data_IF_583593516504
#
_entry.id   IF_583593516504
#
_cell.length_a   1.000
_cell.length_b   1.000
_cell.length_c   1.000
_cell.angle_alpha   90.00
_cell.angle_beta   90.00
_cell.angle_gamma   90.00
#
_symmetry.space_group_name_H-M   'P 1'
#
loop_
_entity.id
_entity.type
_entity.pdbx_description
1 polymer ?
#
# COMPACT_ATOMS: atom_id res chain seq x y z
N UNK A 1 -11.25 15.19 -25.26
CA UNK A 1 -11.15 13.78 -25.22
C UNK A 1 -8.90 13.68 -24.75
N UNK A 2 -8.31 13.85 -25.58
CA UNK A 2 -6.92 13.33 -25.54
C UNK A 2 -6.27 13.68 -24.05
N UNK A 3 -6.70 15.14 -23.39
CA UNK A 3 -5.65 15.71 -22.52
C UNK A 3 -6.14 15.17 -21.13
N UNK A 4 -7.57 14.62 -21.40
CA UNK A 4 -8.19 13.29 -19.95
C UNK A 4 -7.31 12.00 -20.41
N UNK A 5 -7.27 11.66 -21.61
CA UNK A 5 -6.36 10.41 -21.63
C UNK A 5 -5.22 10.35 -20.70
N UNK A 6 -4.59 11.13 -21.19
CA UNK A 6 -2.91 11.53 -20.60
C UNK A 6 -2.90 11.77 -19.36
N UNK A 7 -3.35 12.68 -18.31
CA UNK A 7 -3.93 12.70 -17.29
C UNK A 7 -4.24 10.84 -16.51
N UNK A 8 -5.23 10.82 -16.85
CA UNK A 8 -5.83 8.97 -16.86
C UNK A 8 -4.53 8.15 -16.71
N UNK A 9 -3.44 8.09 -17.40
CA UNK A 9 -2.25 7.08 -17.44
C UNK A 9 -1.39 7.65 -16.50
N UNK A 10 -1.01 8.85 -16.23
CA UNK A 10 0.21 9.77 -15.18
C UNK A 10 -0.73 9.25 -13.98
N UNK A 11 -2.03 9.31 -13.35
CA UNK A 11 -3.02 9.04 -12.83
C UNK A 11 -2.49 7.32 -12.32
N UNK A 12 -2.54 6.06 -13.42
CA UNK A 12 -2.82 5.11 -13.22
C UNK A 12 -1.08 4.81 -12.78
N UNK A 13 0.16 5.11 -12.89
CA UNK A 13 1.24 4.96 -13.43
C UNK A 13 1.59 5.80 -11.70
N UNK A 14 1.14 6.76 -11.12
CA UNK A 14 1.66 7.49 -9.83
C UNK A 14 0.40 6.38 -8.86
N UNK A 15 -0.63 6.09 -9.35
CA UNK A 15 -1.51 5.25 -8.09
C UNK A 15 -0.44 3.56 -7.83
N UNK A 16 -0.15 3.34 -8.79
CA UNK A 16 0.57 2.04 -9.26
C UNK A 16 1.68 1.67 -8.32
N UNK A 17 2.62 2.75 -8.56
CA UNK A 17 3.52 2.93 -7.68
C UNK A 17 3.81 3.70 -5.91
N UNK A 18 2.44 4.47 -6.14
CA UNK A 18 2.17 4.44 -4.61
C UNK A 18 1.57 3.31 -3.65
N UNK A 19 0.84 2.59 -4.59
CA UNK A 19 0.56 0.98 -3.99
C UNK A 19 1.35 0.56 -3.71
N UNK A 20 2.51 -0.03 -4.67
CA UNK A 20 3.29 -0.76 -4.55
C UNK A 20 4.14 -0.30 -3.13
N UNK A 21 4.64 0.79 -3.08
CA UNK A 21 5.60 1.45 -2.00
C UNK A 21 4.45 1.37 -0.58
N UNK A 22 3.50 1.65 -0.84
CA UNK A 22 2.44 1.60 0.79
C UNK A 22 2.03 0.90 1.23
N UNK A 23 1.70 -0.31 0.17
CA UNK A 23 1.97 -1.99 0.23
C UNK A 23 3.65 -2.28 1.17
N UNK A 24 4.34 -2.08 0.82
CA UNK A 24 5.95 -2.41 1.02
C UNK A 24 6.22 -1.74 2.41
N UNK A 25 5.59 -0.83 2.36
CA UNK A 25 5.57 -0.17 3.92
C UNK A 25 4.69 -0.76 4.87
N UNK A 26 3.65 -1.35 4.79
CA UNK A 26 2.93 -1.83 5.37
C UNK A 26 3.47 -3.30 5.94
N UNK A 27 3.89 -3.83 4.98
CA UNK A 27 4.32 -5.54 5.35
C UNK A 27 5.88 -5.27 5.94
N UNK A 28 6.74 -3.96 5.83
CA UNK A 28 7.97 -4.42 6.78
C UNK A 28 7.61 -3.90 7.96
N UNK A 29 6.46 -2.94 8.37
CA UNK A 29 6.13 -2.82 9.56
C UNK A 29 7.43 -1.17 10.15
N UNK A 30 6.61 -0.85 11.39
CA UNK A 30 7.73 0.56 11.59
C UNK A 30 9.00 0.18 12.37
N UNK A 31 10.02 1.05 12.67
CA UNK A 31 11.23 0.77 13.37
C UNK A 31 10.62 0.98 14.44
N UNK A 32 11.07 -0.16 15.52
CA UNK A 32 10.70 0.20 17.02
C UNK A 32 11.96 0.16 17.41
N UNK A 33 11.92 0.06 18.71
CA UNK A 33 12.53 -0.38 19.93
C UNK A 33 11.81 -1.91 20.57
N UNK A 34 12.18 -3.10 20.27
CA UNK A 34 11.46 -4.28 20.58
C UNK A 34 12.50 -5.36 22.11
N UNK A 35 11.38 -6.17 22.58
CA UNK A 35 12.04 -6.47 23.82
C UNK A 35 12.80 -7.54 23.02
N UNK A 36 14.00 -7.97 23.23
CA UNK A 36 14.65 -9.03 22.68
C UNK A 36 15.06 -10.08 24.04
N UNK A 37 13.90 -10.96 24.52
CA UNK A 37 14.16 -12.27 25.13
C UNK A 37 15.38 -13.25 24.87
N UNK A 38 16.93 -12.47 25.27
CA UNK A 38 17.74 -13.76 25.14
C UNK A 38 17.93 -13.96 26.74
N UNK A 39 17.97 -14.94 27.42
CA UNK A 39 17.89 -15.27 28.73
C UNK A 39 18.71 -14.49 29.85
N UNK A 40 18.58 -13.73 30.57
CA UNK A 40 19.57 -12.80 31.50
C UNK A 40 20.02 -11.64 31.13
N UNK A 41 19.39 -10.88 30.37
CA UNK A 41 19.59 -9.01 30.10
C UNK A 41 18.62 -8.71 28.87
N UNK A 42 17.72 -8.11 29.71
CA UNK A 42 16.70 -6.91 29.41
C UNK A 42 16.79 -5.95 28.53
N UNK A 43 17.73 -6.26 27.30
CA UNK A 43 18.15 -4.98 26.49
C UNK A 43 17.24 -5.14 25.22
N UNK A 44 16.79 -3.19 25.46
CA UNK A 44 16.25 -3.51 24.24
C UNK A 44 16.62 -3.31 22.79
N UNK A 45 16.15 -3.53 21.53
CA UNK A 45 16.92 -3.58 20.25
C UNK A 45 15.69 -3.19 19.32
N UNK A 46 16.97 -2.01 18.74
CA UNK A 46 15.88 -1.06 17.58
C UNK A 46 15.94 -2.14 16.04
N UNK A 47 14.92 -2.23 15.85
CA UNK A 47 15.08 -3.12 14.29
C UNK A 47 13.47 -2.92 14.19
N UNK A 48 13.17 -4.15 12.71
CA UNK A 48 11.81 -4.19 11.98
C UNK A 48 11.36 -5.11 13.02
N UNK A 49 10.55 -5.58 13.74
CA UNK A 49 9.81 -7.29 14.15
C UNK A 49 9.22 -7.74 13.33
N UNK A 50 8.79 -7.23 12.20
CA UNK A 50 7.78 -7.56 11.90
C UNK A 50 8.50 -8.30 10.38
N UNK A 51 9.44 -8.46 10.41
CA UNK A 51 10.37 -8.37 8.61
C UNK A 51 10.60 -10.24 8.93
N UNK A 52 9.75 -10.58 8.16
CA UNK A 52 10.22 -11.91 7.79
C UNK A 52 11.12 -11.91 6.35
N UNK A 53 11.95 -13.18 6.74
CA UNK A 53 13.00 -12.91 5.86
C UNK A 53 12.77 -13.85 4.02
N UNK A 54 11.17 -14.18 3.98
CA UNK A 54 10.41 -14.63 2.97
C UNK A 54 10.39 -13.57 1.99
N UNK A 55 10.50 -14.30 0.33
CA UNK A 55 10.57 -12.95 -0.38
C UNK A 55 9.39 -13.30 -0.83
N UNK A 56 8.79 -11.68 -0.53
CA UNK A 56 7.35 -11.60 -1.26
C UNK A 56 6.54 -12.68 -2.80
N UNK A 57 6.30 -13.86 -2.53
CA UNK A 57 5.00 -14.57 -3.38
C UNK A 57 4.32 -14.24 -2.54
N UNK A 58 3.16 -13.98 -3.38
CA UNK A 58 0.84 -14.07 -2.90
C UNK A 58 1.37 -15.14 -2.99
N UNK A 59 1.79 -15.81 -1.35
CA UNK A 59 0.88 -16.79 -0.83
C UNK A 59 0.42 -16.72 0.42
N UNK A 60 -1.02 -17.15 0.85
CA UNK A 60 -1.41 -17.53 1.47
C UNK A 60 -0.93 -17.73 3.41
N UNK A 61 -0.19 -17.02 3.55
CA UNK A 61 0.11 -17.45 5.02
C UNK A 61 0.35 -15.90 5.64
N UNK A 62 -0.73 -15.65 5.71
CA UNK A 62 -1.50 -15.24 7.03
C UNK A 62 -1.13 -15.02 8.39
N UNK A 63 0.15 -13.81 8.26
CA UNK A 63 0.23 -12.95 9.60
C UNK A 63 0.68 -12.11 9.19
N UNK A 64 -0.06 -11.05 8.89
CA UNK A 64 -0.13 -9.78 7.81
C UNK A 64 -0.30 -8.95 9.67
N UNK A 65 0.47 -8.11 9.50
CA UNK A 65 0.88 -7.24 11.03
C UNK A 65 -0.47 -6.61 10.49
N UNK A 66 -1.17 -6.51 9.80
CA UNK A 66 -2.52 -5.80 10.38
C UNK A 66 -3.64 -6.44 10.99
N UNK A 67 -3.59 -7.91 11.75
CA UNK A 67 -4.69 -8.87 12.15
C UNK A 67 -4.46 -8.99 13.66
N UNK A 68 -3.25 -8.69 14.23
CA UNK A 68 -2.83 -8.78 15.33
C UNK A 68 -2.74 -7.38 16.75
N UNK A 69 -3.77 -7.18 16.18
CA UNK A 69 -4.19 -5.51 16.88
C UNK A 69 -3.91 -5.84 18.61
N UNK A 70 -3.79 -6.91 19.45
CA UNK A 70 -3.86 -7.16 20.65
C UNK A 70 -2.23 -7.07 20.65
N UNK A 71 -1.77 -7.22 19.77
CA UNK A 71 -0.17 -7.29 20.09
C UNK A 71 0.50 -5.93 19.97
N UNK A 72 -0.17 -5.55 19.05
CA UNK A 72 0.76 -3.90 18.69
C UNK A 72 1.48 -3.29 20.12
N UNK A 73 0.36 -3.08 21.08
CA UNK A 73 1.06 -2.17 22.11
C UNK A 73 2.00 -2.98 23.13
N UNK A 74 2.32 -4.30 22.79
CA UNK A 74 3.25 -4.70 23.55
C UNK A 74 4.59 -5.01 22.99
N UNK A 75 4.49 -4.95 21.65
CA UNK A 75 6.20 -5.38 20.38
C UNK A 75 6.91 -3.57 20.76
N UNK A 76 6.15 -2.88 20.43
CA UNK A 76 7.42 -1.70 20.32
C UNK A 76 7.12 -1.10 21.53
N UNK A 77 8.22 -0.22 22.11
CA UNK A 77 7.96 0.14 23.43
C UNK A 77 8.40 1.37 23.08
N UNK A 78 9.40 2.19 22.34
CA UNK A 78 9.68 3.33 22.29
C UNK A 78 9.34 3.40 20.18
N UNK A 79 8.82 4.73 19.56
CA UNK A 79 8.30 5.40 19.99
C UNK A 79 6.82 5.42 20.82
N UNK A 80 5.62 5.32 21.31
CA UNK A 80 4.37 4.94 21.47
C UNK A 80 3.61 5.37 20.15
N UNK A 81 2.55 4.45 20.22
CA UNK A 81 1.60 4.54 19.17
C UNK A 81 2.10 4.74 17.63
N UNK A 82 3.62 4.10 17.22
CA UNK A 82 4.11 4.27 15.99
C UNK A 82 3.23 3.29 14.98
N UNK A 83 2.73 2.37 15.59
CA UNK A 83 2.69 0.70 15.35
C UNK A 83 1.02 1.39 14.58
N UNK A 84 -0.08 1.70 15.03
CA UNK A 84 -1.30 2.63 14.78
C UNK A 84 -1.15 3.36 13.59
N UNK A 85 -0.30 4.11 14.26
CA UNK A 85 -0.15 5.19 13.01
C UNK A 85 0.46 5.00 11.43
N UNK A 86 1.51 4.12 11.64
CA UNK A 86 2.31 3.58 10.24
C UNK A 86 1.07 2.80 9.72
N UNK A 87 0.52 1.86 10.30
CA UNK A 87 -0.31 0.99 9.31
C UNK A 87 -1.97 1.48 9.32
N UNK A 88 -2.16 2.73 10.04
CA UNK A 88 -3.51 3.56 9.07
C UNK A 88 -2.80 4.32 8.22
N UNK A 89 -2.13 5.04 8.25
CA UNK A 89 -1.15 5.90 7.11
C UNK A 89 -1.02 4.70 5.78
N UNK A 90 -0.55 4.01 5.58
CA UNK A 90 -0.46 3.45 4.60
C UNK A 90 -1.53 2.46 4.15
N UNK A 91 -2.23 2.12 5.16
CA UNK A 91 -3.27 1.42 4.76
C UNK A 91 -4.29 2.38 3.86
N UNK A 92 -5.09 3.18 4.47
CA UNK A 92 -4.95 4.46 4.08
C UNK A 92 -4.78 5.39 2.10
N UNK A 93 -3.40 4.99 2.12
CA UNK A 93 -2.70 5.30 0.88
C UNK A 93 -3.24 3.86 -0.22
N UNK A 94 -2.96 2.92 0.30
CA UNK A 94 -3.31 1.41 -0.45
C UNK A 94 -4.84 1.61 -0.73
N UNK A 95 -5.94 2.29 -0.31
CA UNK A 95 -7.27 2.50 -0.05
C UNK A 95 -7.45 3.46 -1.41
N UNK A 96 -6.71 4.48 -0.79
CA UNK A 96 -6.84 5.57 -2.53
C UNK A 96 -6.23 5.05 -3.37
N UNK A 97 -4.95 4.90 -3.14
CA UNK A 97 -4.41 4.12 -4.53
C UNK A 97 -5.28 3.42 -5.45
N UNK A 98 -6.13 2.48 -4.65
CA UNK A 98 -6.80 1.31 -5.78
C UNK A 98 -8.28 1.98 -5.98
N UNK A 99 -8.84 2.96 -5.37
CA UNK A 99 -10.07 3.86 -6.20
C UNK A 99 -9.15 4.95 -7.43
N UNK A 100 -8.17 4.75 -6.81
CA UNK A 100 -7.68 5.85 -8.31
C UNK A 100 -7.14 5.03 -9.20
N UNK A 101 -6.97 4.22 -9.24
CA UNK A 101 -6.72 2.73 -10.39
C UNK A 101 -8.37 2.50 -10.92
N UNK A 102 -9.26 1.93 -9.99
CA UNK A 102 -10.39 1.87 -10.50
C UNK A 102 -11.31 2.90 -11.54
N UNK A 103 -11.19 4.38 -10.92
CA UNK A 103 -11.54 5.13 -11.29
C UNK A 103 -10.62 5.75 -12.95
N UNK A 104 -9.58 5.66 -12.74
CA UNK A 104 -8.76 5.92 -14.11
C UNK A 104 -8.90 4.70 -15.12
N UNK A 105 -9.05 3.62 -14.88
CA UNK A 105 -9.49 2.58 -15.62
C UNK A 105 -11.08 3.00 -16.31
N UNK A 106 -12.24 3.19 -15.43
CA UNK A 106 -13.31 3.65 -16.01
C UNK A 106 -13.48 4.67 -16.90
N UNK A 107 -12.25 5.52 -16.79
CA UNK A 107 -12.21 6.85 -17.41
C UNK A 107 -11.43 6.30 -18.85
N UNK A 108 -10.60 5.74 -18.90
CA UNK A 108 -9.81 5.09 -19.91
C UNK A 108 -10.73 4.58 -20.88
N UNK A 109 -11.36 3.62 -20.35
CA UNK A 109 -12.21 2.77 -21.01
C UNK A 109 -13.10 3.72 -21.72
N UNK A 110 -14.06 4.80 -21.18
CA UNK A 110 -14.83 5.54 -21.49
C UNK A 110 -14.21 6.22 -22.32
N UNK A 111 -13.20 6.59 -22.70
CA UNK A 111 -12.43 7.73 -23.87
C UNK A 111 -11.82 6.73 -25.23
N UNK A 112 -11.94 5.46 -24.62
CA UNK A 112 -11.43 4.56 -25.99
C UNK A 112 -12.70 4.04 -26.38
N UNK A 113 -14.00 4.13 -26.10
CA UNK A 113 -15.40 4.13 -26.59
C UNK A 113 -15.38 5.04 -27.00
N UNK A 114 -15.36 6.82 -26.42
CA UNK A 114 -15.66 7.62 -27.29
C UNK A 114 -14.55 7.86 -28.65
N UNK A 115 -13.67 6.97 -28.77
CA UNK A 115 -12.42 7.24 -29.52
C UNK A 115 -12.75 6.41 -30.83
N UNK A 116 -13.20 5.24 -30.65
CA UNK A 116 -13.83 4.35 -31.65
C UNK A 116 -15.32 4.57 -32.32
N UNK A 117 -16.18 4.98 -31.33
CA UNK A 117 -17.26 5.59 -31.53
C UNK A 117 -17.73 6.84 -32.59
N UNK A 118 -16.56 7.89 -32.00
CA UNK A 118 -16.51 9.31 -32.87
C UNK A 118 -16.01 9.01 -34.12
N UNK A 119 -15.41 8.33 -34.64
CA UNK A 119 -14.90 7.84 -36.04
C UNK A 119 -15.96 7.97 -37.10
N UNK A 120 -17.26 7.64 -37.02
CA UNK A 120 -18.55 7.95 -37.68
C UNK A 120 -19.41 8.93 -37.97
N UNK A 121 -18.22 10.37 -37.66
CA UNK A 121 -19.29 11.91 -38.16
C UNK A 121 -18.60 12.06 -39.42
N UNK A 122 -17.84 11.69 -40.44
CA UNK A 122 -16.99 12.09 -41.52
C UNK A 122 -18.00 11.61 -43.00
N UNK A 123 -19.17 11.52 -42.79
CA UNK A 123 -19.92 11.54 -44.11
C UNK A 123 -20.96 12.69 -43.97
N UNK A 124 -20.79 13.75 -43.98
CA UNK A 124 -21.92 14.48 -45.23
C UNK A 124 -21.19 15.78 -45.51
#
# INVERSE_FOLDING_TARGET
MLLSNMFSIIALLGAATCLSISASGLFNGPYCLYHVGTMDVVNGKWGYPFKSEEPCVFSNSTNVYLFDIPVWSSVCIEPPHIVPWNSGLFSSLCLISILEIILSLFQFINAFLGMIGGHCDGRK
#
